data_IF_410726559135
#
_entry.id   IF_410726559135
#
_cell.length_a   1.000
_cell.length_b   1.000
_cell.length_c   1.000
_cell.angle_alpha   90.00
_cell.angle_beta   90.00
_cell.angle_gamma   90.00
#
_symmetry.space_group_name_H-M   'P 1'
#
loop_
_entity.id
_entity.type
_entity.pdbx_description
1 polymer ?
#
# COMPACT_ATOMS: atom_id res chain seq x y z
N UNK A 1 -12.88 -7.15 33.93
CA UNK A 1 -13.61 -8.13 32.55
C UNK A 1 -12.59 -8.95 32.37
N UNK A 2 -12.48 -10.40 32.29
CA UNK A 2 -11.47 -11.10 32.33
C UNK A 2 -11.00 -10.79 30.73
N UNK A 3 -9.99 -10.67 29.91
CA UNK A 3 -9.04 -10.56 28.69
C UNK A 3 -9.50 -11.77 28.21
N UNK A 4 -10.41 -11.93 27.09
CA UNK A 4 -10.79 -13.05 26.38
C UNK A 4 -9.70 -13.01 25.47
N UNK A 5 -8.53 -13.84 25.85
CA UNK A 5 -7.35 -14.02 24.98
C UNK A 5 -8.09 -15.61 24.15
N UNK A 6 -8.93 -14.93 23.52
CA UNK A 6 -9.53 -16.00 22.00
C UNK A 6 -8.15 -15.99 21.18
N UNK A 7 -7.26 -17.45 20.94
CA UNK A 7 -6.46 -17.16 19.84
C UNK A 7 -6.66 -16.70 19.13
N UNK A 8 -5.96 -15.43 18.64
CA UNK A 8 -6.22 -15.41 17.07
C UNK A 8 -6.15 -16.11 16.30
N UNK A 9 -7.07 -16.45 15.41
CA UNK A 9 -7.26 -17.30 14.11
C UNK A 9 -6.40 -16.08 13.62
N UNK A 10 -5.41 -16.57 12.57
CA UNK A 10 -4.46 -15.64 11.34
C UNK A 10 -5.84 -15.13 10.80
N UNK A 11 -5.27 -13.73 10.62
CA UNK A 11 -6.61 -12.70 10.17
C UNK A 11 -5.55 -13.31 8.51
N UNK A 12 -6.24 -13.57 7.93
CA UNK A 12 -6.15 -13.40 6.43
C UNK A 12 -6.14 -12.30 5.80
N UNK A 13 -5.75 -11.47 4.83
CA UNK A 13 -6.06 -10.12 4.10
C UNK A 13 -7.23 -10.35 3.36
N UNK A 14 -8.60 -9.66 3.13
CA UNK A 14 -9.39 -9.98 2.66
C UNK A 14 -9.49 -9.97 1.13
N UNK A 15 -9.04 -10.11 -0.38
CA UNK A 15 -9.14 -10.28 -1.31
C UNK A 15 -10.60 -10.09 -2.01
N UNK A 16 -10.88 -9.50 -2.38
CA UNK A 16 -11.93 -8.90 -3.49
C UNK A 16 -11.41 -9.02 -5.00
N UNK A 17 -12.27 -10.24 -5.58
CA UNK A 17 -12.04 -10.12 -6.87
C UNK A 17 -12.87 -9.92 -7.75
N UNK A 18 -12.20 -8.27 -8.34
CA UNK A 18 -12.81 -7.61 -8.89
C UNK A 18 -13.24 -8.31 -10.46
N UNK A 19 -14.39 -7.92 -11.33
CA UNK A 19 -15.02 -8.77 -12.34
C UNK A 19 -13.73 -7.68 -13.29
N UNK A 20 -13.56 -8.28 -14.63
CA UNK A 20 -13.46 -7.50 -15.77
C UNK A 20 -14.57 -6.58 -16.56
N UNK A 21 -15.59 -6.28 -15.92
CA UNK A 21 -16.79 -5.34 -15.65
C UNK A 21 -16.16 -4.32 -15.12
N UNK A 22 -16.12 -4.76 -13.52
CA UNK A 22 -16.21 -3.58 -12.31
C UNK A 22 -14.26 -2.99 -13.03
N UNK A 23 -13.51 -3.57 -13.75
CA UNK A 23 -12.43 -3.26 -13.77
C UNK A 23 -12.20 -2.21 -14.96
N UNK A 24 -13.00 -2.31 -16.30
CA UNK A 24 -13.53 -1.59 -17.37
C UNK A 24 -14.35 -0.34 -17.11
N UNK A 25 -15.28 -0.69 -16.78
CA UNK A 25 -16.18 0.52 -16.15
C UNK A 25 -15.65 1.14 -15.11
N UNK A 26 -14.79 1.21 -13.87
CA UNK A 26 -14.60 1.57 -13.15
C UNK A 26 -15.79 1.83 -11.77
N UNK A 27 -16.18 0.29 -11.64
CA UNK A 27 -17.68 0.92 -11.36
C UNK A 27 -17.48 -0.62 -10.00
N UNK A 28 -17.10 -0.23 -9.07
CA UNK A 28 -17.49 -1.78 -7.89
C UNK A 28 -18.64 -1.81 -8.10
N UNK A 29 -19.36 -3.00 -7.58
CA UNK A 29 -20.87 -3.82 -6.87
C UNK A 29 -20.57 -3.39 -5.73
N UNK A 30 -22.04 -3.10 -5.26
CA UNK A 30 -22.34 -3.43 -3.73
C UNK A 30 -22.10 -3.76 -2.96
N UNK A 31 -22.20 -5.62 -3.03
CA UNK A 31 -21.36 -6.81 -3.20
C UNK A 31 -20.23 -6.20 -2.18
N UNK A 32 -18.70 -5.96 -3.47
CA UNK A 32 -17.67 -6.35 -3.12
C UNK A 32 -17.23 -4.96 -2.98
N UNK A 33 -18.55 -3.81 -3.02
CA UNK A 33 -18.08 -2.37 -1.84
C UNK A 33 -18.04 -2.56 -0.39
N UNK A 34 -19.24 -3.62 -0.20
CA UNK A 34 -19.63 -3.90 1.49
C UNK A 34 -18.57 -4.64 1.86
N UNK A 35 -17.89 -5.84 1.19
CA UNK A 35 -16.82 -6.63 1.42
C UNK A 35 -15.90 -5.49 1.95
N UNK A 36 -15.22 -5.25 0.73
CA UNK A 36 -14.22 -3.67 0.73
C UNK A 36 -13.91 -3.05 2.15
N UNK A 37 -15.14 -2.34 2.57
CA UNK A 37 -15.58 -1.53 3.44
C UNK A 37 -15.28 -1.81 5.08
N UNK A 38 -16.02 -3.35 5.11
CA UNK A 38 -16.12 -4.50 5.75
C UNK A 38 -14.28 -4.50 6.38
N UNK A 39 -13.66 -5.23 5.38
CA UNK A 39 -12.41 -5.58 5.76
C UNK A 39 -11.74 -4.06 6.21
N UNK A 40 -11.94 -3.32 5.77
CA UNK A 40 -11.44 -1.86 6.19
C UNK A 40 -11.50 -1.75 7.48
N UNK A 41 -12.53 -1.32 7.58
CA UNK A 41 -12.80 -1.57 9.43
C UNK A 41 -12.39 -2.46 10.30
N UNK A 42 -12.77 -3.90 9.93
CA UNK A 42 -12.14 -4.79 10.63
C UNK A 42 -10.79 -5.27 10.85
N UNK A 43 -9.69 -4.98 9.58
CA UNK A 43 -8.24 -5.46 9.96
C UNK A 43 -7.87 -4.06 9.27
N UNK A 44 -8.16 -2.97 8.61
CA UNK A 44 -7.17 -2.28 7.75
C UNK A 44 -6.77 -2.26 7.49
N UNK A 45 -7.20 -3.37 6.21
CA UNK A 45 -6.56 -3.33 5.11
C UNK A 45 -7.52 -4.46 4.23
N UNK A 46 -7.85 -4.48 3.03
CA UNK A 46 -8.34 -4.88 1.66
C UNK A 46 -7.36 -5.20 0.30
N UNK A 47 -7.62 -6.19 -0.15
CA UNK A 47 -7.17 -5.84 -1.65
C UNK A 47 -8.07 -5.90 -2.87
N UNK A 48 -8.25 -5.49 -3.17
CA UNK A 48 -9.00 -5.16 -4.74
C UNK A 48 -8.08 -6.05 -5.87
N UNK A 49 -8.24 -7.35 -6.55
CA UNK A 49 -7.27 -8.40 -7.28
C UNK A 49 -8.49 -7.71 -8.28
N UNK A 50 -7.43 -7.80 -9.77
CA UNK A 50 -8.20 -7.57 -10.86
C UNK A 50 -8.79 -5.49 -10.68
N UNK A 51 -8.40 -4.82 -10.18
CA UNK A 51 -8.14 -3.15 -10.22
C UNK A 51 -7.64 -2.49 -11.21
N UNK A 52 -6.55 -2.84 -11.43
CA UNK A 52 -6.11 -2.14 -12.31
C UNK A 52 -5.59 -2.87 -14.29
N UNK A 53 -4.99 -2.28 -15.10
CA UNK A 53 -4.91 -3.07 -16.20
C UNK A 53 -3.18 -3.14 -16.28
N UNK A 54 -2.89 -4.83 -15.76
CA UNK A 54 -1.76 -4.75 -15.81
C UNK A 54 -0.38 -4.79 -17.34
N UNK A 55 -1.39 -4.34 -18.55
CA UNK A 55 -0.67 -3.76 -18.96
C UNK A 55 -0.14 -2.23 -19.34
N UNK A 56 -0.63 -1.57 -18.40
CA UNK A 56 -0.57 -0.27 -17.99
C UNK A 56 1.24 -0.54 -16.31
N UNK A 57 0.33 -1.28 -15.47
CA UNK A 57 1.71 -1.69 -14.55
C UNK A 57 2.51 -2.00 -15.15
N UNK A 58 3.04 -2.96 -16.40
CA UNK A 58 4.03 -3.54 -16.64
C UNK A 58 5.34 -2.28 -17.60
N UNK A 59 4.09 -1.25 -18.33
CA UNK A 59 4.80 -0.07 -18.39
C UNK A 59 5.72 1.00 -17.58
N UNK A 60 4.74 1.15 -17.05
CA UNK A 60 5.53 1.70 -15.25
C UNK A 60 6.73 1.12 -14.87
N UNK A 61 6.82 -0.34 -14.58
CA UNK A 61 7.38 -1.33 -14.21
C UNK A 61 8.61 -1.75 -15.21
N UNK A 62 8.36 -1.61 -15.89
CA UNK A 62 9.94 -1.49 -16.86
C UNK A 62 10.40 -0.17 -16.99
N UNK A 63 9.93 0.98 -16.98
CA UNK A 63 10.57 2.41 -16.84
C UNK A 63 11.56 2.78 -15.76
N UNK A 64 10.70 2.43 -14.35
CA UNK A 64 10.99 2.32 -12.79
C UNK A 64 12.27 1.34 -12.72
N UNK A 65 12.11 0.04 -13.16
CA UNK A 65 13.42 -0.79 -13.51
C UNK A 65 14.78 -0.12 -13.98
N UNK A 66 14.49 -0.17 -15.60
CA UNK A 66 15.38 0.54 -15.88
C UNK A 66 15.95 1.91 -15.68
N UNK A 67 15.74 2.94 -14.87
CA UNK A 67 16.45 3.59 -13.83
C UNK A 67 16.82 3.50 -12.31
N UNK A 68 16.41 1.78 -11.87
CA UNK A 68 16.43 2.03 -10.50
C UNK A 68 18.13 1.67 -9.92
N UNK A 69 19.03 1.03 -10.67
CA UNK A 69 20.39 0.79 -10.38
C UNK A 69 20.88 2.23 -10.37
N UNK A 70 20.80 2.89 -11.58
CA UNK A 70 21.65 4.07 -11.12
C UNK A 70 21.28 5.46 -10.53
N UNK A 71 19.57 5.58 -10.47
CA UNK A 71 19.18 6.11 -8.80
C UNK A 71 19.57 5.66 -7.74
N UNK A 72 19.68 4.48 -7.71
CA UNK A 72 20.34 3.71 -6.38
C UNK A 72 21.98 4.07 -5.88
N UNK A 73 22.73 4.42 -7.13
CA UNK A 73 23.95 4.93 -6.77
C UNK A 73 23.99 6.20 -6.70
N UNK A 74 23.39 6.97 -6.92
CA UNK A 74 23.08 8.78 -6.46
C UNK A 74 22.96 8.92 -5.03
N UNK A 75 23.75 10.18 -4.60
CA UNK A 75 24.22 10.26 -3.43
C UNK A 75 22.77 11.17 -3.02
N UNK A 76 22.27 11.28 -3.76
CA UNK A 76 20.64 11.98 -2.95
C UNK A 76 19.55 11.37 -2.86
N UNK A 77 19.64 10.11 -3.48
CA UNK A 77 18.68 8.95 -3.29
C UNK A 77 18.62 8.92 -1.79
N UNK A 78 16.82 8.87 -1.39
CA UNK A 78 16.26 8.66 -0.20
C UNK A 78 15.88 7.22 -0.46
N UNK A 79 16.46 6.30 0.58
CA UNK A 79 16.37 4.76 0.96
C UNK A 79 15.42 5.20 2.52
N UNK A 80 14.30 4.40 2.47
CA UNK A 80 14.17 4.07 3.96
C UNK A 80 14.89 3.29 4.66
N UNK A 81 15.97 4.23 5.54
CA UNK A 81 17.07 3.66 6.49
C UNK A 81 16.14 2.94 7.98
N UNK A 82 15.17 2.49 8.44
CA UNK A 82 14.26 2.25 9.21
C UNK A 82 14.88 1.03 10.09
N UNK A 83 16.21 0.17 9.52
CA UNK A 83 16.74 -1.05 9.64
C UNK A 83 16.76 -0.52 11.39
N UNK A 84 17.15 -2.12 12.06
CA UNK A 84 17.34 -1.98 13.24
C UNK A 84 18.81 -1.66 13.46
N UNK A 85 19.96 -1.91 13.01
CA UNK A 85 21.09 -1.18 12.80
C UNK A 85 21.56 0.00 12.21
N UNK A 86 20.27 0.32 11.59
CA UNK A 86 20.71 1.77 10.62
C UNK A 86 21.09 1.68 9.47
N UNK A 87 21.33 0.45 8.69
CA UNK A 87 21.76 0.22 7.68
C UNK A 87 20.78 0.31 6.57
N UNK A 88 21.38 0.68 5.23
CA UNK A 88 19.77 0.73 4.03
C UNK A 88 19.48 -0.33 4.15
N UNK A 89 18.31 -0.88 3.81
CA UNK A 89 17.49 -1.96 4.03
C UNK A 89 16.90 -2.31 2.50
N UNK A 90 17.02 -1.76 1.45
CA UNK A 90 17.29 -1.37 0.28
C UNK A 90 15.74 -1.44 -0.40
N UNK A 91 14.88 -0.95 0.17
CA UNK A 91 13.75 0.32 0.09
C UNK A 91 14.01 1.56 -0.32
N UNK A 92 14.20 1.62 -1.99
CA UNK A 92 14.28 3.18 -2.29
C UNK A 92 13.20 3.79 -2.84
N UNK A 93 13.34 5.32 -2.36
CA UNK A 93 11.95 5.77 -3.22
C UNK A 93 12.22 6.28 -4.31
N UNK A 94 11.56 6.08 -5.32
CA UNK A 94 11.11 6.31 -6.83
C UNK A 94 9.88 6.69 -6.70
N UNK A 95 9.54 7.55 -7.35
CA UNK A 95 8.46 8.37 -7.72
C UNK A 95 7.95 7.52 -8.73
N UNK A 96 6.91 7.32 -9.01
CA UNK A 96 5.96 7.41 -10.75
C UNK A 96 6.73 8.79 -11.37
N UNK A 97 6.82 7.92 -12.91
CA UNK A 97 6.58 9.36 -14.06
C UNK A 97 5.10 10.05 -13.89
N UNK A 98 5.27 11.41 -14.29
CA UNK A 98 4.34 12.53 -14.43
C UNK A 98 4.04 12.71 -15.36
N UNK A 99 4.73 12.42 -16.35
CA UNK A 99 4.07 12.25 -17.65
C UNK A 99 2.98 11.89 -17.98
N UNK A 100 2.16 13.48 -18.77
CA UNK A 100 0.69 12.54 -18.80
C UNK A 100 0.41 11.59 -19.30
N UNK A 101 0.91 10.96 -20.43
CA UNK A 101 0.81 10.09 -21.31
C UNK A 101 0.67 8.63 -20.33
N UNK A 102 1.49 8.90 -19.31
CA UNK A 102 1.79 7.56 -18.17
C UNK A 102 0.84 7.54 -17.03
N UNK A 103 -0.01 8.84 -17.00
CA UNK A 103 -0.65 8.86 -16.04
C UNK A 103 -2.01 8.05 -16.04
N UNK A 104 -1.73 6.86 -16.23
CA UNK A 104 -3.42 5.70 -16.16
C UNK A 104 -4.20 6.37 -14.64
N UNK A 105 -5.61 6.55 -15.40
CA UNK A 105 -7.02 6.79 -14.84
C UNK A 105 -7.32 5.53 -14.09
N UNK A 106 -6.75 4.41 -13.91
CA UNK A 106 -7.27 3.41 -13.28
C UNK A 106 -6.03 2.95 -12.16
N UNK A 107 -4.91 3.39 -12.35
CA UNK A 107 -3.80 3.92 -11.39
C UNK A 107 -4.24 5.14 -10.45
N UNK A 108 -4.05 6.24 -10.77
CA UNK A 108 -4.17 7.43 -10.31
C UNK A 108 -5.55 7.97 -9.86
N UNK A 109 -6.64 7.25 -10.40
CA UNK A 109 -8.41 7.17 -10.14
C UNK A 109 -9.12 6.36 -9.94
N UNK A 110 -8.29 5.07 -9.86
CA UNK A 110 -8.96 4.13 -9.55
C UNK A 110 -10.59 4.38 -9.21
N UNK A 111 -11.28 3.75 -9.88
CA UNK A 111 -12.91 4.14 -9.46
C UNK A 111 -13.33 3.23 -8.70
N UNK A 112 -13.00 1.97 -8.50
CA UNK A 112 -13.46 1.17 -7.18
C UNK A 112 -12.66 1.51 -6.23
N UNK A 113 -10.98 1.87 -5.97
CA UNK A 113 -10.68 2.51 -4.78
C UNK A 113 -11.24 3.83 -4.10
N UNK A 114 -11.56 4.58 -5.01
CA UNK A 114 -12.20 5.31 -4.96
C UNK A 114 -13.31 5.32 -4.11
N UNK A 115 -13.84 4.76 -4.68
CA UNK A 115 -15.49 4.20 -3.86
C UNK A 115 -14.81 3.85 -2.51
N UNK A 116 -14.08 2.81 -2.32
CA UNK A 116 -14.28 2.26 -0.72
C UNK A 116 -13.75 3.50 -0.36
N UNK A 117 -12.77 4.54 -0.53
CA UNK A 117 -12.10 5.50 0.10
C UNK A 117 -13.20 6.37 0.09
N UNK A 118 -14.15 6.60 -0.28
CA UNK A 118 -15.14 7.35 -0.39
C UNK A 118 -16.41 7.25 1.14
N UNK A 119 -16.07 5.82 0.94
CA UNK A 119 -17.19 4.95 2.51
C UNK A 119 -16.23 5.61 3.92
N UNK A 120 -14.95 5.47 3.48
CA UNK A 120 -14.03 5.37 4.94
C UNK A 120 -13.68 6.68 5.27
N UNK A 121 -13.70 7.51 4.24
CA UNK A 121 -12.89 8.75 4.27
C UNK A 121 -13.69 10.07 4.27
N UNK A 122 -14.91 9.96 3.52
CA UNK A 122 -16.39 10.78 3.33
C UNK A 122 -16.10 11.10 1.70
N UNK A 123 -17.35 11.65 1.57
CA UNK A 123 -17.89 11.50 0.07
C UNK A 123 -16.71 12.15 -1.48
N UNK A 124 -15.43 12.75 -0.85
CA UNK A 124 -14.64 13.60 -1.67
C UNK A 124 -13.08 13.57 -1.16
N UNK A 125 -12.70 11.76 -0.77
CA UNK A 125 -10.97 11.96 -0.92
C UNK A 125 -10.09 12.52 -1.79
N UNK A 126 -9.49 13.28 -1.19
CA UNK A 126 -8.16 13.83 -1.84
C UNK A 126 -6.90 13.01 -1.88
N UNK A 127 -6.01 13.10 -2.98
CA UNK A 127 -4.88 12.60 -2.99
C UNK A 127 -4.16 13.99 -2.60
N UNK A 128 -3.14 13.21 -1.40
CA UNK A 128 -2.03 14.61 -1.21
C UNK A 128 -0.88 14.27 -1.00
N UNK A 129 -0.46 12.90 -1.25
CA UNK A 129 0.89 12.34 -1.40
C UNK A 129 1.30 11.66 -2.52
N UNK A 130 2.14 10.93 -3.46
CA UNK A 130 1.93 10.41 -4.30
C UNK A 130 3.58 9.90 -4.56
N UNK A 131 3.75 8.70 -3.83
CA UNK A 131 5.28 7.94 -4.45
C UNK A 131 5.40 6.72 -4.59
N UNK A 132 6.88 6.15 -4.65
CA UNK A 132 7.00 4.47 -4.95
C UNK A 132 7.54 4.15 -4.57
N UNK A 133 7.77 2.86 -3.74
CA UNK A 133 9.01 2.06 -3.47
C UNK A 133 9.44 1.33 -4.07
N UNK A 134 11.05 1.23 -4.28
CA UNK A 134 11.28 0.10 -5.16
C UNK A 134 12.64 -0.88 -4.20
N UNK A 135 11.79 -1.78 -4.39
CA UNK A 135 12.48 -2.93 -3.03
C UNK A 135 13.69 -3.61 -3.81
N UNK A 136 15.00 -2.32 -4.10
CA UNK A 136 16.13 -3.33 -4.15
C UNK A 136 17.02 -4.93 -3.66
N UNK A 137 17.14 -5.97 -4.75
CA UNK A 137 17.80 -6.91 -4.39
C UNK A 137 19.25 -6.71 -3.51
N UNK A 138 19.75 -7.78 -3.33
CA UNK A 138 21.54 -7.68 -2.63
C UNK A 138 21.57 -6.78 -1.42
N UNK A 139 20.73 -6.60 -0.53
CA UNK A 139 20.79 -6.20 0.75
C UNK A 139 20.63 -6.99 1.55
N UNK A 140 21.41 -8.26 1.78
CA UNK A 140 21.59 -9.28 2.75
C UNK A 140 20.40 -10.15 3.56
N UNK A 141 19.20 -9.25 3.37
CA UNK A 141 17.92 -9.77 4.02
C UNK A 141 18.04 -8.80 5.08
N UNK A 142 18.75 -7.72 4.88
CA UNK A 142 17.96 -6.21 5.66
C UNK A 142 16.54 -5.90 5.56
N UNK A 143 16.11 -5.78 6.89
CA UNK A 143 14.44 -5.64 6.91
C UNK A 143 13.76 -4.44 7.64
N UNK A 144 13.73 -3.57 7.21
CA UNK A 144 13.00 -2.72 8.24
C UNK A 144 12.01 -2.51 9.26
N UNK A 145 12.38 -1.93 10.24
CA UNK A 145 11.27 -2.13 11.58
C UNK A 145 9.84 -1.94 10.99
N UNK A 146 8.84 -2.85 12.18
CA UNK A 146 7.80 -2.70 12.11
C UNK A 146 7.51 -1.27 12.62
N UNK A 147 6.35 -0.39 11.42
CA UNK A 147 6.10 0.95 11.51
C UNK A 147 4.79 1.20 10.73
N UNK A 148 4.69 2.56 11.46
CA UNK A 148 3.24 3.44 10.52
C UNK A 148 4.00 4.24 9.80
N UNK A 149 3.54 4.44 8.93
CA UNK A 149 4.06 6.00 7.85
C UNK A 149 3.69 7.02 8.69
N UNK A 150 2.96 6.91 9.15
CA UNK A 150 2.69 8.48 10.03
C UNK A 150 3.63 8.59 11.39
N UNK A 151 4.53 9.67 11.51
CA UNK A 151 4.76 10.38 12.15
C UNK A 151 4.66 11.42 13.12
N UNK A 152 2.93 11.87 13.02
CA UNK A 152 3.13 12.55 14.27
C UNK A 152 1.51 12.80 15.14
N UNK A 153 1.07 13.18 15.60
CA UNK A 153 -0.16 13.32 16.40
C UNK A 153 -1.21 13.16 15.32
N UNK A 154 -2.30 12.35 15.68
CA UNK A 154 -3.24 12.27 14.69
C UNK A 154 -4.69 11.78 15.37
N UNK A 155 -5.46 11.77 14.53
CA UNK A 155 -7.45 11.36 15.18
C UNK A 155 -6.72 9.90 15.30
N UNK A 156 -7.26 8.99 16.01
CA UNK A 156 -7.84 7.73 16.55
C UNK A 156 -8.99 7.34 15.54
N UNK A 157 -9.47 8.06 14.20
CA UNK A 157 -10.29 7.58 13.34
C UNK A 157 -9.21 7.56 11.75
N UNK A 158 -9.78 6.72 11.08
CA UNK A 158 -9.03 7.20 9.86
C UNK A 158 -9.61 8.59 9.22
N UNK A 159 -8.60 9.02 9.09
CA UNK A 159 -8.31 10.17 8.37
C UNK A 159 -7.34 10.31 6.75
N UNK A 160 -6.59 9.63 6.92
CA UNK A 160 -5.97 8.63 5.23
C UNK A 160 -5.99 7.73 5.20
N UNK A 161 -5.84 7.20 4.53
CA UNK A 161 -5.46 5.89 3.93
C UNK A 161 -4.36 5.65 2.73
N UNK A 162 -3.54 4.85 2.36
CA UNK A 162 -2.50 4.29 1.69
C UNK A 162 -3.63 3.09 0.67
N UNK A 163 -3.45 3.98 -0.67
CA UNK A 163 -3.32 3.34 -1.79
C UNK A 163 -2.01 2.86 -2.74
N UNK A 164 -1.82 1.64 -2.56
CA UNK A 164 -0.73 0.71 -3.07
C UNK A 164 -1.42 0.13 -3.97
N UNK A 165 0.09 0.32 -5.33
CA UNK A 165 -0.48 -0.23 -6.73
C UNK A 165 0.49 -1.28 -6.86
N UNK A 166 1.23 -2.74 -6.73
CA UNK A 166 2.11 -2.98 -6.81
C UNK A 166 2.31 -3.54 -8.94
N UNK A 167 3.23 -3.04 -9.27
CA UNK A 167 3.49 -2.75 -10.03
C UNK A 167 3.83 -3.97 -11.13
N UNK A 168 4.32 -5.31 -10.37
CA UNK A 168 4.99 -6.55 -10.43
C UNK A 168 4.24 -8.01 -9.61
N UNK A 169 3.99 -9.05 -10.07
CA UNK A 169 3.82 -9.76 -9.10
C UNK A 169 4.45 -9.58 -7.98
N UNK A 170 4.15 -9.83 -6.71
CA UNK A 170 4.61 -9.77 -5.81
C UNK A 170 4.70 -11.15 -4.50
N UNK A 171 5.53 -11.28 -3.81
CA UNK A 171 5.61 -12.32 -2.99
C UNK A 171 6.68 -12.05 -1.63
N UNK A 172 6.12 -13.38 -0.77
CA UNK A 172 7.75 -13.29 0.33
C UNK A 172 9.19 -13.31 -0.34
N UNK A 173 9.37 -14.19 -1.50
CA UNK A 173 10.69 -14.58 -2.17
C UNK A 173 10.99 -12.63 -2.59
N UNK A 174 10.60 -12.09 -3.23
CA UNK A 174 10.55 -10.63 -3.68
C UNK A 174 10.53 -9.64 -3.12
N UNK A 175 10.13 -9.86 -1.96
CA UNK A 175 10.11 -8.05 -1.02
C UNK A 175 8.35 -7.77 -0.61
N UNK A 176 7.52 -8.82 -0.75
CA UNK A 176 6.13 -8.34 -0.25
C UNK A 176 6.17 -7.21 0.84
N UNK A 177 5.26 -7.01 1.58
CA UNK A 177 5.17 -6.20 2.45
C UNK A 177 4.40 -7.07 3.63
N UNK A 178 5.00 -7.36 4.72
CA UNK A 178 4.40 -7.94 5.80
C UNK A 178 3.51 -7.28 6.34
N UNK A 179 2.17 -7.27 6.94
CA UNK A 179 1.76 -6.64 7.67
C UNK A 179 0.76 -6.84 8.96
N UNK A 180 0.61 -5.98 9.82
CA UNK A 180 -0.13 -6.50 11.45
C UNK A 180 -1.28 -6.04 11.13
N UNK A 181 -2.24 -7.10 10.81
CA UNK A 181 -3.81 -6.96 10.76
C UNK A 181 -4.57 -6.70 11.85
N UNK A 182 -4.94 -6.02 11.83
CA UNK A 182 -5.92 -4.92 12.73
C UNK A 182 -5.13 -3.93 14.02
N UNK A 183 -3.75 -3.66 13.56
CA UNK A 183 -3.56 -3.38 14.30
C UNK A 183 -3.28 -1.46 14.24
N UNK A 184 -4.24 -1.14 12.81
CA UNK A 184 -4.61 0.31 13.06
C UNK A 184 -5.96 1.04 13.96
N UNK A 185 -6.29 -0.25 14.86
CA UNK A 185 -7.14 0.35 15.74
C UNK A 185 -6.32 0.72 17.07
N UNK A 186 -5.52 0.54 16.95
CA UNK A 186 -4.31 0.45 18.18
C UNK A 186 -3.42 2.20 17.86
N UNK A 187 -3.41 2.49 16.90
CA UNK A 187 -2.50 3.53 16.38
C UNK A 187 -2.60 4.99 17.59
N UNK A 188 -1.32 4.72 17.80
CA UNK A 188 -0.84 6.57 19.21
C UNK A 188 0.41 7.10 18.25
N UNK A 189 0.54 8.12 18.78
CA UNK A 189 1.87 8.84 18.53
C UNK A 189 3.02 8.09 19.62
N UNK A 190 2.49 6.85 20.07
CA UNK A 190 3.09 6.58 21.66
C UNK A 190 3.91 5.35 20.99
N UNK A 191 3.42 4.78 20.32
CA UNK A 191 3.27 3.87 19.59
C UNK A 191 4.66 3.66 18.84
N UNK A 192 5.62 4.51 18.48
CA UNK A 192 6.98 4.01 18.18
C UNK A 192 7.78 3.84 19.48
N UNK A 193 7.83 3.43 20.42
CA UNK A 193 8.64 2.90 21.36
C UNK A 193 8.81 1.57 21.51
N UNK A 194 8.88 0.68 20.79
CA UNK A 194 8.45 -0.78 20.55
C UNK A 194 9.33 -1.40 19.74
#
# INVERSE_FOLDING_TARGET
MPSVTAPSSRQSVVAIPLSDEERKSQTITNDHLAKAVSAMHRDGICVLENAVNIGHTGILNNILCAEAEEMAELPTTHFNDNSEDGNPTGNMSQGPPLQPELMYSDIWANGPAAAVLACMLGPQPQVNYVNGNTALGGFKGSRQRVHVDLTFNHAQFPFAIVANCYLADVSPANGSTELWIGSHRDTSVEMRRC
#
